data_IF_018054599083
#
_entry.id   IF_018054599083
#
_cell.length_a   1.000
_cell.length_b   1.000
_cell.length_c   1.000
_cell.angle_alpha   90.00
_cell.angle_beta   90.00
_cell.angle_gamma   90.00
#
_symmetry.space_group_name_H-M   'P 1'
#
loop_
_entity.id
_entity.type
_entity.pdbx_description
1 polymer ?
#
# COMPACT_ATOMS: atom_id res chain seq x y z
N UNK A 1 24.03 28.07 -66.00
CA UNK A 1 23.29 26.50 -65.54
C UNK A 1 21.73 26.73 -64.93
N UNK A 2 21.35 25.80 -65.71
CA UNK A 2 20.07 25.58 -66.00
C UNK A 2 19.63 25.47 -64.22
N UNK A 3 18.10 26.29 -64.16
CA UNK A 3 17.67 26.48 -62.77
C UNK A 3 16.78 25.28 -62.05
N UNK A 4 16.73 24.29 -63.13
CA UNK A 4 16.38 22.96 -62.67
C UNK A 4 17.21 21.87 -62.18
N UNK A 5 18.60 22.36 -62.67
CA UNK A 5 19.56 21.36 -61.78
C UNK A 5 19.92 21.75 -60.60
N UNK A 6 19.36 23.53 -60.49
CA UNK A 6 20.20 24.38 -59.01
C UNK A 6 19.06 23.61 -57.97
N UNK A 7 17.42 23.54 -58.57
CA UNK A 7 16.78 23.07 -57.96
C UNK A 7 16.47 21.74 -57.05
N UNK A 8 17.34 21.17 -58.21
CA UNK A 8 17.18 19.58 -57.88
C UNK A 8 18.65 19.10 -56.95
N UNK A 9 19.82 19.89 -57.25
CA UNK A 9 21.02 20.20 -56.17
C UNK A 9 20.26 20.71 -54.69
N UNK A 10 19.70 21.81 -54.51
CA UNK A 10 18.91 22.33 -53.36
C UNK A 10 17.96 21.01 -52.59
N UNK A 11 17.47 20.24 -53.33
CA UNK A 11 16.34 19.49 -52.92
C UNK A 11 17.37 18.22 -52.68
N UNK A 12 18.20 17.90 -53.09
CA UNK A 12 19.05 16.79 -52.39
C UNK A 12 20.04 17.06 -51.18
N UNK A 13 20.51 18.50 -51.35
CA UNK A 13 21.15 18.91 -49.95
C UNK A 13 19.87 18.79 -48.74
N UNK A 14 18.69 19.20 -48.80
CA UNK A 14 18.11 19.58 -48.01
C UNK A 14 17.14 18.34 -47.48
N UNK A 15 17.12 17.02 -48.32
CA UNK A 15 16.86 15.81 -47.84
C UNK A 15 17.85 14.79 -47.17
N UNK A 16 19.17 15.45 -47.68
CA UNK A 16 20.63 14.97 -47.09
C UNK A 16 20.19 15.40 -45.15
N UNK A 17 20.12 16.65 -44.93
CA UNK A 17 19.92 17.40 -43.90
C UNK A 17 18.80 17.17 -43.10
N UNK A 18 18.06 16.29 -44.00
CA UNK A 18 16.55 15.53 -42.94
C UNK A 18 17.40 14.41 -42.67
N UNK A 19 17.95 13.58 -43.50
CA UNK A 19 18.16 12.08 -42.85
C UNK A 19 19.41 12.43 -41.89
N UNK A 20 20.51 13.22 -41.75
CA UNK A 20 21.34 13.46 -40.59
C UNK A 20 20.54 13.68 -39.50
N UNK A 21 19.56 14.89 -39.79
CA UNK A 21 18.60 15.32 -38.30
C UNK A 21 17.69 13.93 -38.15
N UNK A 22 17.39 12.80 -38.78
CA UNK A 22 16.81 11.70 -38.32
C UNK A 22 18.09 10.21 -37.69
N UNK A 23 18.86 10.62 -38.71
CA UNK A 23 20.10 10.00 -37.84
C UNK A 23 20.38 10.53 -36.34
N UNK A 24 20.68 11.50 -36.23
CA UNK A 24 20.86 12.03 -35.14
C UNK A 24 20.00 11.72 -34.03
N UNK A 25 18.59 11.66 -34.62
CA UNK A 25 17.50 11.83 -33.34
C UNK A 25 17.53 10.17 -33.13
N UNK A 26 17.10 9.25 -33.77
CA UNK A 26 17.76 8.02 -34.02
C UNK A 26 19.12 7.35 -33.17
N UNK A 27 20.27 8.47 -33.08
CA UNK A 27 21.75 8.01 -32.61
C UNK A 27 21.90 8.01 -31.13
N UNK A 28 21.47 9.52 -30.75
CA UNK A 28 20.84 9.77 -29.57
C UNK A 28 20.52 8.73 -28.68
N UNK A 29 20.82 7.75 -28.59
CA UNK A 29 20.54 6.93 -26.75
C UNK A 29 20.10 8.17 -26.22
N UNK A 30 18.88 8.29 -26.26
CA UNK A 30 18.97 9.23 -24.90
C UNK A 30 19.24 8.51 -23.35
N UNK A 31 20.15 8.74 -23.25
CA UNK A 31 20.97 8.48 -22.03
C UNK A 31 20.41 9.59 -21.40
N UNK A 32 19.42 9.71 -21.33
CA UNK A 32 18.44 10.06 -19.97
C UNK A 32 19.11 8.87 -18.85
N UNK A 33 20.15 9.12 -17.98
CA UNK A 33 20.43 8.57 -16.57
C UNK A 33 19.16 9.39 -15.85
N UNK A 34 18.36 8.54 -15.83
CA UNK A 34 17.03 8.43 -14.97
C UNK A 34 18.01 8.21 -14.18
N UNK A 35 18.58 9.02 -12.93
CA UNK A 35 19.31 8.40 -11.86
C UNK A 35 18.17 7.84 -11.02
N UNK A 36 18.30 6.50 -10.71
CA UNK A 36 17.56 5.54 -10.25
C UNK A 36 17.55 6.15 -8.62
N UNK A 37 16.29 6.06 -8.24
CA UNK A 37 16.15 6.89 -7.30
C UNK A 37 16.24 5.82 -6.55
N UNK A 38 17.16 5.82 -4.95
CA UNK A 38 17.41 4.24 -4.36
C UNK A 38 16.52 4.64 -3.38
N UNK A 39 15.78 2.81 -3.77
CA UNK A 39 14.65 2.53 -3.13
C UNK A 39 15.63 2.20 -1.98
N UNK A 40 15.17 2.83 -0.63
CA UNK A 40 15.87 2.68 0.55
C UNK A 40 14.76 0.73 0.83
N UNK A 41 15.43 0.15 1.46
CA UNK A 41 14.66 -1.04 2.39
C UNK A 41 13.69 -0.28 3.45
N UNK A 42 12.67 -0.89 3.15
CA UNK A 42 11.55 0.16 4.00
C UNK A 42 11.71 -0.30 5.59
N UNK A 43 12.47 -0.87 5.88
CA UNK A 43 12.40 -1.19 7.71
C UNK A 43 11.63 -0.63 8.74
N UNK A 44 10.21 -0.92 8.00
CA UNK A 44 9.08 -1.03 8.73
C UNK A 44 8.61 0.77 8.86
N UNK A 45 9.18 1.43 7.79
CA UNK A 45 9.03 2.71 7.78
C UNK A 45 7.80 2.81 6.44
N UNK A 46 6.87 3.49 6.57
CA UNK A 46 5.89 4.08 6.00
C UNK A 46 5.91 5.41 5.25
N UNK A 47 5.71 5.87 3.41
CA UNK A 47 5.47 7.07 3.33
C UNK A 47 4.20 7.76 3.44
N UNK A 48 4.41 8.83 4.42
CA UNK A 48 2.72 9.26 4.44
C UNK A 48 2.87 10.48 3.47
N UNK A 49 2.18 10.27 2.22
CA UNK A 49 2.28 11.21 1.85
C UNK A 49 0.59 11.84 1.16
N UNK A 50 0.13 10.78 0.86
CA UNK A 50 -1.44 11.14 0.79
C UNK A 50 -1.75 11.95 -0.55
N UNK A 51 -1.00 11.13 -2.08
CA UNK A 51 -1.35 12.11 -3.30
C UNK A 51 -2.35 12.45 -3.73
N UNK A 52 -3.13 11.02 -3.46
CA UNK A 52 -4.58 11.24 -3.59
C UNK A 52 -5.40 12.19 -3.21
N UNK A 53 -5.02 12.80 -1.97
CA UNK A 53 -6.18 13.56 -1.35
C UNK A 53 -4.93 14.86 -1.63
N UNK A 54 -3.83 15.25 -1.40
CA UNK A 54 -3.13 16.20 -1.88
C UNK A 54 -2.69 16.87 -3.06
N UNK A 55 -2.96 16.29 -4.15
CA UNK A 55 -1.86 16.36 -5.14
C UNK A 55 -0.44 16.80 -5.05
N UNK A 56 -0.04 17.41 -5.93
CA UNK A 56 1.56 17.99 -6.03
C UNK A 56 1.81 18.66 -3.99
N UNK A 57 2.33 17.81 -3.54
CA UNK A 57 3.03 18.30 -2.10
C UNK A 57 3.62 19.77 -1.89
N UNK A 58 3.23 20.18 -0.96
CA UNK A 58 3.45 21.56 -1.08
C UNK A 58 4.94 21.26 -0.13
N UNK A 59 5.40 20.31 1.01
CA UNK A 59 6.15 19.79 1.47
C UNK A 59 6.56 18.33 1.36
N UNK A 60 7.68 17.83 2.02
CA UNK A 60 7.94 16.94 1.81
C UNK A 60 7.36 15.77 2.30
N UNK A 61 7.27 14.14 1.76
CA UNK A 61 6.77 13.31 2.76
C UNK A 61 7.00 13.15 3.67
N UNK A 62 6.49 12.82 4.96
CA UNK A 62 6.78 11.75 6.25
C UNK A 62 7.34 10.78 6.11
N UNK A 63 7.87 10.28 6.39
CA UNK A 63 8.51 9.08 6.57
C UNK A 63 8.68 8.89 7.92
N UNK A 64 7.62 7.80 8.57
CA UNK A 64 7.13 7.40 10.15
C UNK A 64 7.72 5.87 9.74
N UNK A 65 8.40 5.96 10.98
CA UNK A 65 8.86 4.41 11.55
C UNK A 65 7.63 4.03 12.29
N UNK A 66 7.23 2.81 11.64
CA UNK A 66 5.87 2.39 12.23
C UNK A 66 6.63 1.24 13.03
N UNK A 67 7.70 0.90 13.20
CA UNK A 67 8.29 -0.24 13.95
C UNK A 67 8.68 0.43 15.10
N UNK A 68 8.91 1.69 15.22
CA UNK A 68 9.75 2.36 16.42
C UNK A 68 8.17 2.80 17.27
N UNK A 69 7.24 3.48 16.34
CA UNK A 69 6.03 3.68 17.30
C UNK A 69 5.43 2.47 17.61
N UNK A 70 5.39 1.38 17.67
CA UNK A 70 4.93 0.20 17.96
C UNK A 70 5.66 -0.66 18.88
N UNK A 71 6.88 -0.22 19.01
CA UNK A 71 7.79 -0.47 20.56
C UNK A 71 7.36 0.18 21.33
N UNK A 72 7.22 1.60 20.84
CA UNK A 72 7.41 2.29 22.05
C UNK A 72 5.78 2.78 22.98
N UNK A 73 4.66 2.26 22.03
CA UNK A 73 3.28 2.12 22.45
C UNK A 73 2.79 1.15 22.51
N UNK A 74 3.62 -0.13 23.11
CA UNK A 74 3.30 -1.69 23.28
C UNK A 74 2.54 -1.83 24.66
N UNK A 75 2.09 -0.96 25.35
CA UNK A 75 1.42 -1.01 26.97
C UNK A 75 0.23 -0.32 25.96
N UNK A 76 -0.07 0.27 25.10
CA UNK A 76 -1.44 1.23 24.61
C UNK A 76 -1.71 0.30 23.63
N UNK A 77 -0.60 -0.39 23.12
CA UNK A 77 -1.65 -1.16 22.14
C UNK A 77 -1.63 -0.83 20.45
N UNK A 78 -2.13 -1.44 19.37
CA UNK A 78 -2.71 -0.77 18.22
C UNK A 78 -3.84 0.22 18.23
N UNK A 79 -4.34 0.08 19.16
CA UNK A 79 -5.68 0.81 19.45
C UNK A 79 -5.13 2.48 19.90
N UNK A 80 -3.83 2.35 20.17
CA UNK A 80 -3.25 3.80 20.65
C UNK A 80 -3.48 4.78 19.01
N UNK A 81 -3.17 3.97 17.62
CA UNK A 81 -3.29 5.16 16.84
C UNK A 81 -4.38 4.52 15.33
N UNK A 82 -4.73 3.41 16.29
CA UNK A 82 -5.96 2.84 15.25
C UNK A 82 -7.49 2.62 15.51
N UNK A 83 -8.13 3.31 14.40
CA UNK A 83 -9.78 3.22 15.25
C UNK A 83 -9.96 1.68 15.09
N UNK A 84 -10.77 1.00 15.86
CA UNK A 84 -11.59 0.46 15.84
C UNK A 84 -13.04 0.32 15.66
N UNK A 85 -13.94 -0.86 14.87
CA UNK A 85 -14.39 -0.90 14.08
C UNK A 85 -15.37 -1.93 14.39
N UNK A 86 -16.98 -2.15 14.06
CA UNK A 86 -17.72 -3.09 14.23
C UNK A 86 -16.66 -4.64 14.36
N UNK A 87 -17.26 -5.14 15.75
CA UNK A 87 -17.23 -6.70 16.31
C UNK A 87 -15.13 -6.53 16.81
N UNK A 88 -14.63 -5.16 17.32
CA UNK A 88 -13.62 -5.28 17.90
C UNK A 88 -12.37 -5.59 16.32
N UNK A 89 -12.86 -5.42 15.44
CA UNK A 89 -12.20 -5.40 14.33
C UNK A 89 -11.27 -4.25 14.19
N UNK A 90 -10.07 -4.08 13.92
CA UNK A 90 -9.26 -2.74 14.11
C UNK A 90 -8.89 -2.82 12.96
N UNK A 91 -8.63 -0.85 12.33
CA UNK A 91 -9.15 -0.90 10.79
C UNK A 91 -7.44 0.06 11.20
N UNK A 92 -6.56 -0.46 10.25
CA UNK A 92 -5.43 0.25 10.15
C UNK A 92 -5.07 1.36 9.60
N UNK A 93 -6.26 2.05 9.47
CA UNK A 93 -6.16 3.66 8.80
C UNK A 93 -5.85 4.29 10.21
N UNK A 94 -5.17 5.61 9.65
CA UNK A 94 -4.72 6.61 10.55
C UNK A 94 -4.45 7.84 9.46
N UNK A 95 -5.36 9.32 9.99
CA UNK A 95 -5.82 9.15 11.30
C UNK A 95 -6.62 8.61 12.05
N UNK A 96 -7.29 8.32 13.31
CA UNK A 96 -8.36 7.92 13.45
C UNK A 96 -10.47 8.89 13.35
N UNK A 97 -9.61 10.41 13.17
CA UNK A 97 -10.67 11.42 13.47
C UNK A 97 -10.58 12.22 11.95
N UNK A 98 -11.20 11.87 10.93
CA UNK A 98 -11.35 12.84 9.99
C UNK A 98 -12.38 13.55 9.75
N UNK A 99 -13.14 15.19 9.83
CA UNK A 99 -13.81 15.29 9.53
C UNK A 99 -14.31 15.51 8.10
N UNK A 100 -13.89 15.41 6.90
CA UNK A 100 -13.98 15.51 5.70
C UNK A 100 -12.87 14.76 4.47
N UNK A 101 -13.05 14.33 3.65
CA UNK A 101 -12.12 14.45 2.93
C UNK A 101 -11.31 15.47 2.20
N UNK A 102 -11.86 16.61 2.57
CA UNK A 102 -10.69 17.72 2.00
C UNK A 102 -9.17 17.88 2.55
N UNK A 103 -8.49 18.49 1.71
CA UNK A 103 -7.59 18.69 1.87
C UNK A 103 -6.99 19.08 3.43
N UNK A 104 -7.47 19.95 3.88
CA UNK A 104 -7.11 20.88 5.22
C UNK A 104 -7.41 20.01 6.16
N UNK A 105 -8.35 19.39 6.20
CA UNK A 105 -9.09 18.53 7.09
C UNK A 105 -8.24 17.35 7.25
N UNK A 106 -7.73 16.37 6.33
CA UNK A 106 -6.95 15.63 5.82
C UNK A 106 -5.48 15.75 6.90
N UNK A 107 -5.06 16.88 6.23
CA UNK A 107 -3.57 17.66 7.24
C UNK A 107 -3.80 18.00 8.22
N UNK A 108 -4.73 18.37 8.63
CA UNK A 108 -5.21 18.93 10.51
C UNK A 108 -5.46 17.75 11.06
N UNK A 109 -6.14 16.41 10.46
CA UNK A 109 -6.15 15.18 11.47
C UNK A 109 -4.91 14.53 11.52
N UNK A 110 -4.25 14.58 10.91
CA UNK A 110 -2.27 13.99 10.93
C UNK A 110 -1.80 15.03 11.39
N UNK A 111 -1.39 16.39 11.98
CA UNK A 111 -0.87 17.01 12.66
C UNK A 111 -1.70 16.77 14.08
N UNK A 112 -2.97 17.43 14.47
CA UNK A 112 -3.38 17.08 15.67
C UNK A 112 -2.75 15.67 16.13
N UNK A 113 -3.51 14.58 15.42
CA UNK A 113 -3.27 13.11 16.07
C UNK A 113 -1.61 13.09 16.66
N UNK A 114 -0.76 13.12 15.52
CA UNK A 114 0.70 13.12 15.83
C UNK A 114 1.32 14.17 16.56
N UNK A 115 1.17 16.08 16.30
CA UNK A 115 1.89 16.38 17.41
C UNK A 115 1.24 16.66 19.01
N UNK A 116 -0.04 16.22 19.39
CA UNK A 116 -0.25 16.29 20.53
C UNK A 116 0.20 14.90 21.08
N UNK A 117 0.30 13.58 20.33
CA UNK A 117 0.63 12.47 21.15
C UNK A 117 2.35 13.02 21.49
N UNK A 118 3.07 13.75 20.67
CA UNK A 118 4.57 14.22 20.53
C UNK A 118 4.48 15.11 21.51
N UNK A 119 3.75 16.12 21.84
CA UNK A 119 3.44 17.03 23.04
C UNK A 119 3.59 16.39 24.34
N UNK A 120 2.59 15.82 24.33
CA UNK A 120 2.03 15.24 25.77
C UNK A 120 3.07 14.30 26.23
N UNK A 121 3.89 13.34 25.28
CA UNK A 121 5.04 12.80 25.86
C UNK A 121 6.03 13.56 26.56
N UNK A 122 6.12 14.53 25.53
CA UNK A 122 7.24 15.20 25.93
C UNK A 122 6.91 16.43 26.92
N UNK A 123 6.17 16.52 27.38
CA UNK A 123 5.61 17.26 28.85
C UNK A 123 5.56 16.49 30.26
N UNK A 124 5.59 15.51 30.16
CA UNK A 124 5.67 13.80 30.53
C UNK A 124 7.36 13.49 30.59
N UNK A 125 7.91 14.36 30.34
CA UNK A 125 9.65 14.45 30.22
C UNK A 125 9.66 13.00 29.35
N UNK A 126 8.87 12.10 28.64
CA UNK A 126 9.17 10.43 28.25
C UNK A 126 9.84 11.29 26.50
N UNK A 127 10.21 9.85 26.14
CA UNK A 127 11.07 9.64 24.91
C UNK A 127 9.81 10.68 24.06
N UNK A 128 9.81 10.91 23.09
CA UNK A 128 8.87 11.83 22.32
C UNK A 128 9.26 12.17 20.97
N UNK A 129 8.38 12.14 19.59
CA UNK A 129 8.61 12.37 18.31
C UNK A 129 8.94 14.07 17.78
N UNK A 130 9.01 14.41 16.67
CA UNK A 130 9.10 16.08 16.35
C UNK A 130 7.48 16.42 16.56
N UNK A 131 7.94 17.59 16.93
CA UNK A 131 6.41 19.03 16.68
C UNK A 131 6.99 20.01 15.98
N UNK A 132 8.04 20.42 14.84
CA UNK A 132 8.98 20.98 14.20
C UNK A 132 8.15 20.64 12.76
N UNK A 133 8.00 21.53 11.91
CA UNK A 133 7.85 21.04 10.71
C UNK A 133 8.92 20.64 9.90
N UNK A 134 10.04 20.64 10.16
CA UNK A 134 11.25 20.30 9.28
C UNK A 134 11.81 18.85 9.40
N UNK A 135 11.05 18.49 11.16
CA UNK A 135 11.72 17.76 11.56
C UNK A 135 10.74 15.97 11.26
N UNK A 136 9.89 16.36 11.13
CA UNK A 136 8.70 15.51 10.20
C UNK A 136 9.02 15.99 8.62
N UNK A 137 8.86 16.90 7.91
CA UNK A 137 8.65 17.18 6.92
C UNK A 137 9.99 17.51 6.25
N UNK A 138 10.68 16.31 6.58
CA UNK A 138 12.37 16.50 6.09
C UNK A 138 12.73 16.56 4.53
N UNK A 139 13.72 17.51 4.01
CA UNK A 139 13.61 18.07 2.54
C UNK A 139 14.77 16.35 1.96
N UNK A 140 14.96 16.22 2.84
CA UNK A 140 15.90 14.20 2.66
C UNK A 140 14.81 13.47 1.79
N UNK A 141 13.76 13.70 2.08
CA UNK A 141 12.27 12.37 2.13
C UNK A 141 11.60 12.85 0.76
N UNK A 142 12.08 13.96 0.31
CA UNK A 142 11.65 14.41 -1.52
C UNK A 142 11.66 13.78 -2.49
N UNK A 143 12.58 12.64 -2.62
CA UNK A 143 12.84 11.86 -3.40
C UNK A 143 13.04 10.41 -3.04
N UNK A 144 12.62 10.03 -1.77
CA UNK A 144 12.75 9.00 -0.82
C UNK A 144 11.20 8.22 -1.68
N UNK A 145 11.70 7.05 -2.00
CA UNK A 145 10.95 6.16 -2.04
C UNK A 145 10.33 4.58 -1.30
N UNK A 146 9.74 4.45 -0.59
CA UNK A 146 9.79 3.47 0.34
C UNK A 146 8.54 2.24 -0.56
N UNK A 147 9.22 1.08 -0.62
CA UNK A 147 8.46 0.41 -1.49
C UNK A 147 8.71 -1.08 -0.69
N UNK A 148 7.53 -1.83 -0.26
CA UNK A 148 7.47 -3.45 0.23
C UNK A 148 7.27 -3.63 -0.89
N UNK A 149 8.19 -4.95 -0.82
CA UNK A 149 7.68 -6.45 -2.04
C UNK A 149 5.99 -6.45 -1.24
N UNK A 150 5.64 -7.42 -2.30
CA UNK A 150 4.32 -8.03 -2.41
C UNK A 150 4.44 -8.84 -1.05
N UNK A 151 3.64 -9.36 -0.11
CA UNK A 151 3.12 -10.42 0.55
C UNK A 151 2.58 -11.14 -0.19
N UNK A 152 3.12 -12.38 -0.14
CA UNK A 152 2.25 -13.22 -1.20
C UNK A 152 1.87 -14.85 -0.46
N UNK A 153 0.60 -14.77 -0.99
CA UNK A 153 -0.47 -16.27 -0.18
C UNK A 153 -0.10 -17.04 -1.13
N UNK A 154 0.95 -17.59 -1.37
CA UNK A 154 1.14 -18.91 -2.08
C UNK A 154 -0.21 -20.23 -1.65
N UNK A 155 0.33 -21.43 -2.65
CA UNK A 155 -0.55 -22.89 -2.05
C UNK A 155 -0.18 -23.34 -0.92
N UNK A 156 1.57 -23.08 -0.48
CA UNK A 156 1.57 -23.73 0.57
C UNK A 156 1.31 -23.28 1.41
N UNK A 157 1.44 -21.69 1.78
CA UNK A 157 1.29 -20.91 3.04
C UNK A 157 -0.54 -20.71 2.95
N UNK A 158 -1.36 -21.05 2.03
CA UNK A 158 -2.65 -21.44 2.03
C UNK A 158 -3.04 -22.61 2.77
N UNK A 159 -2.31 -23.75 2.02
CA UNK A 159 -2.87 -25.60 2.95
C UNK A 159 -1.87 -25.11 4.62
N UNK A 160 -0.80 -24.44 5.01
CA UNK A 160 -0.66 -24.31 6.32
C UNK A 160 -1.65 -23.57 6.94
N UNK A 161 -2.03 -22.63 6.57
CA UNK A 161 -3.62 -21.91 7.37
C UNK A 161 -4.64 -22.54 7.06
N UNK A 162 -5.24 -23.75 6.43
CA UNK A 162 -5.85 -24.69 6.55
C UNK A 162 -5.58 -25.65 7.62
N UNK A 163 -4.33 -26.28 7.49
CA UNK A 163 -4.25 -27.60 8.61
C UNK A 163 -4.29 -26.49 9.92
N UNK A 164 -3.43 -25.68 10.00
CA UNK A 164 -3.49 -24.68 11.58
C UNK A 164 -4.97 -24.75 11.79
N UNK A 165 -5.36 -23.76 10.92
CA UNK A 165 -7.61 -23.69 11.52
C UNK A 165 -7.94 -24.96 11.69
N UNK A 166 -7.95 -26.01 11.30
CA UNK A 166 -8.49 -27.20 10.90
C UNK A 166 -8.25 -27.80 12.65
N UNK A 167 -6.83 -27.48 12.79
CA UNK A 167 -6.12 -27.80 14.92
C UNK A 167 -6.45 -27.45 15.57
N UNK A 168 -6.63 -25.96 15.46
CA UNK A 168 -7.74 -25.07 16.03
C UNK A 168 -8.98 -25.20 16.49
N UNK A 169 -9.79 -25.40 15.46
CA UNK A 169 -10.98 -25.00 15.69
C UNK A 169 -11.52 -26.49 15.51
N UNK A 170 -11.19 -27.93 15.03
CA UNK A 170 -11.51 -28.87 14.98
C UNK A 170 -12.60 -29.43 13.55
N UNK A 171 -12.71 -28.47 12.70
CA UNK A 171 -13.26 -28.84 11.73
C UNK A 171 -12.82 -27.40 10.46
N UNK A 172 -12.86 -28.04 9.07
CA UNK A 172 -12.64 -27.37 7.80
C UNK A 172 -13.10 -26.35 8.21
N UNK A 173 -13.76 -25.02 7.70
CA UNK A 173 -14.06 -24.03 7.94
C UNK A 173 -13.38 -22.72 6.73
N UNK A 174 -13.48 -22.70 5.39
CA UNK A 174 -12.77 -21.67 4.80
C UNK A 174 -13.74 -20.53 4.77
N UNK A 175 -14.97 -20.48 5.53
CA UNK A 175 -15.67 -19.20 5.70
C UNK A 175 -15.23 -18.22 6.79
N UNK A 176 -14.23 -18.93 7.13
CA UNK A 176 -13.27 -17.77 8.55
C UNK A 176 -12.53 -16.81 7.73
N UNK A 177 -12.46 -17.19 6.26
CA UNK A 177 -11.62 -16.27 5.30
C UNK A 177 -12.16 -15.63 3.94
N UNK A 178 -12.68 -17.01 3.28
CA UNK A 178 -13.57 -16.79 2.30
C UNK A 178 -14.92 -16.54 2.28
N UNK A 179 -15.13 -15.13 1.33
CA UNK A 179 -16.61 -14.71 1.42
C UNK A 179 -17.13 -13.82 0.01
N UNK A 180 -18.73 -13.99 -0.05
CA UNK A 180 -19.33 -13.87 -1.42
C UNK A 180 -19.94 -12.25 -0.59
N UNK A 181 -20.02 -11.21 -1.56
CA UNK A 181 -21.55 -10.70 -1.03
C UNK A 181 -22.36 -10.50 -1.79
N UNK A 182 -23.54 -11.04 -1.16
CA UNK A 182 -24.93 -11.44 -1.56
C UNK A 182 -25.51 -9.97 -2.30
N UNK A 183 -25.79 -9.79 -3.31
CA UNK A 183 -26.40 -8.24 -4.04
C UNK A 183 -27.66 -8.08 -3.49
N UNK A 184 -28.48 -9.06 -3.03
CA UNK A 184 -29.50 -9.68 -2.63
C UNK A 184 -29.88 -8.86 -1.24
N UNK A 185 -29.04 -10.06 -0.42
CA UNK A 185 -28.83 -9.68 0.69
C UNK A 185 -28.27 -8.68 2.03
N UNK A 186 -27.09 -8.09 0.86
CA UNK A 186 -26.69 -6.60 1.36
C UNK A 186 -25.48 -7.06 2.10
N UNK A 187 -25.44 -8.31 2.35
CA UNK A 187 -24.22 -8.52 3.21
C UNK A 187 -22.95 -9.77 2.73
N UNK A 188 -22.53 -9.92 3.15
CA UNK A 188 -21.23 -10.85 2.93
C UNK A 188 -21.79 -12.03 3.96
N UNK A 189 -21.55 -13.04 2.75
CA UNK A 189 -22.34 -15.03 3.15
C UNK A 189 -21.05 -15.87 2.32
N UNK A 190 -20.63 -16.81 3.13
CA UNK A 190 -20.06 -17.87 2.67
C UNK A 190 -20.49 -19.02 1.86
N UNK A 191 -20.13 -19.00 0.81
CA UNK A 191 -20.62 -19.50 -0.33
C UNK A 191 -19.88 -20.65 -0.73
N UNK A 192 -19.99 -22.32 0.43
CA UNK A 192 -19.31 -23.40 -0.29
C UNK A 192 -18.78 -23.58 -1.90
N UNK A 193 -17.79 -24.10 -2.22
CA UNK A 193 -16.95 -24.24 -3.68
C UNK A 193 -17.13 -22.59 -4.43
N UNK A 194 -17.35 -21.80 -3.90
CA UNK A 194 -16.66 -20.13 -4.47
C UNK A 194 -16.03 -19.55 -3.88
N UNK A 195 -14.70 -20.26 -3.38
CA UNK A 195 -13.70 -19.94 -2.65
C UNK A 195 -12.52 -19.00 -3.64
N UNK A 196 -12.56 -18.03 -3.67
CA UNK A 196 -11.68 -17.64 -4.64
C UNK A 196 -10.47 -16.22 -4.19
N UNK A 197 -9.75 -16.45 -5.08
CA UNK A 197 -8.14 -15.46 -4.31
C UNK A 197 -9.05 -14.15 -4.20
N UNK A 198 -8.23 -13.18 -2.81
CA UNK A 198 -9.21 -12.18 -2.89
C UNK A 198 -8.93 -10.71 -4.03
N UNK A 199 -8.24 -10.96 -4.82
CA UNK A 199 -7.89 -10.39 -6.01
C UNK A 199 -9.10 -10.07 -6.79
N UNK A 200 -10.07 -11.36 -6.69
CA UNK A 200 -11.31 -10.95 -7.77
C UNK A 200 -11.99 -10.17 -7.89
N UNK A 201 -12.26 -9.33 -6.29
CA UNK A 201 -13.06 -8.79 -5.88
C UNK A 201 -12.68 -7.29 -5.43
N UNK A 202 -10.87 -7.71 -5.00
CA UNK A 202 -10.67 -6.23 -4.05
C UNK A 202 -8.95 -5.90 -5.12
N UNK A 203 -8.84 -6.30 -6.33
CA UNK A 203 -8.45 -5.89 -7.15
C UNK A 203 -8.89 -4.27 -7.96
N UNK A 204 -9.13 -3.60 -7.11
CA UNK A 204 -9.87 -2.43 -7.62
C UNK A 204 -9.58 -1.64 -9.26
N UNK A 205 -8.19 -2.18 -9.85
CA UNK A 205 -7.56 -1.94 -11.04
C UNK A 205 -8.15 -2.49 -12.01
N UNK A 206 -8.91 -3.59 -11.72
CA UNK A 206 -9.47 -4.23 -13.08
C UNK A 206 -11.23 -3.96 -13.32
N UNK A 207 -11.47 -4.21 -14.78
CA UNK A 207 -12.11 -4.23 -15.04
C UNK A 207 -13.26 -5.52 -14.84
N UNK A 208 -14.40 -6.05 -14.49
CA UNK A 208 -14.68 -7.66 -14.40
C UNK A 208 -16.37 -7.39 -15.02
N UNK A 209 -16.76 -8.28 -15.30
CA UNK A 209 -17.78 -8.74 -15.96
C UNK A 209 -19.37 -8.16 -14.82
N UNK A 210 -20.35 -7.40 -15.65
CA UNK A 210 -21.22 -6.43 -15.08
C UNK A 210 -21.92 -6.85 -13.46
N UNK A 211 -22.00 -8.01 -13.11
CA UNK A 211 -22.29 -8.64 -11.80
C UNK A 211 -20.89 -8.22 -10.67
N UNK A 212 -19.80 -8.68 -10.84
CA UNK A 212 -18.56 -9.08 -10.08
C UNK A 212 -18.60 -7.05 -9.88
N UNK A 213 -18.81 -5.99 -11.08
CA UNK A 213 -18.55 -4.53 -11.13
C UNK A 213 -19.30 -3.93 -10.11
N UNK A 214 -20.14 -4.87 -9.90
CA UNK A 214 -21.29 -3.96 -8.87
C UNK A 214 -20.68 -4.30 -7.51
N UNK A 215 -20.16 -5.32 -7.57
CA UNK A 215 -19.62 -6.32 -5.93
C UNK A 215 -18.19 -5.24 -5.38
N UNK A 216 -17.43 -5.27 -6.96
CA UNK A 216 -16.15 -4.73 -6.63
C UNK A 216 -16.59 -3.04 -6.33
N UNK A 217 -17.47 -2.58 -6.74
CA UNK A 217 -17.86 -0.82 -6.55
C UNK A 217 -18.16 -1.40 -4.39
N UNK A 218 -18.77 -1.95 -4.23
CA UNK A 218 -19.04 -1.72 -2.95
C UNK A 218 -17.60 -1.89 -2.07
N UNK A 219 -16.51 -2.61 -2.81
CA UNK A 219 -15.51 -2.69 -1.93
C UNK A 219 -14.80 -1.45 -2.35
N UNK A 220 -14.77 -1.02 -3.36
CA UNK A 220 -14.19 0.72 -3.50
C UNK A 220 -14.68 1.41 -3.06
N UNK A 221 -16.24 1.75 -2.69
CA UNK A 221 -16.59 2.74 -1.86
C UNK A 221 -16.73 2.31 -0.59
N UNK A 222 -16.30 1.04 0.11
CA UNK A 222 -15.64 1.30 1.27
C UNK A 222 -14.38 1.16 1.67
N UNK A 223 -13.52 1.36 0.62
CA UNK A 223 -11.82 1.70 0.75
C UNK A 223 -11.28 0.19 0.88
N UNK A 224 -12.01 -0.64 0.39
CA UNK A 224 -11.21 -2.29 0.49
C UNK A 224 -10.50 -2.56 -0.72
N UNK A 225 -9.32 -2.22 -0.57
CA UNK A 225 -8.63 -2.39 -1.77
C UNK A 225 -7.73 -4.32 -1.29
N UNK A 226 -7.24 -4.59 -2.35
CA UNK A 226 -6.42 -5.96 -1.78
C UNK A 226 -5.47 -5.08 -0.49
N UNK A 227 -4.62 -4.42 -0.46
CA UNK A 227 -4.24 -3.89 0.52
C UNK A 227 -4.95 -3.62 1.88
N UNK A 228 -6.22 -3.16 1.82
CA UNK A 228 -6.51 -2.50 3.05
C UNK A 228 -7.50 -4.09 3.65
N UNK A 229 -8.06 -4.70 2.67
CA UNK A 229 -8.53 -6.13 2.71
C UNK A 229 -7.88 -7.24 3.69
N UNK A 230 -6.64 -6.94 2.81
CA UNK A 230 -5.56 -8.05 3.70
C UNK A 230 -5.15 -7.43 5.06
N UNK A 231 -4.68 -6.39 5.07
CA UNK A 231 -4.31 -5.70 6.45
C UNK A 231 -5.48 -6.16 7.24
N UNK A 232 -6.51 -5.84 6.95
CA UNK A 232 -7.68 -5.95 7.72
C UNK A 232 -8.03 -7.86 8.10
N UNK A 233 -8.12 -8.10 7.45
CA UNK A 233 -8.52 -9.75 7.62
C UNK A 233 -6.93 -10.75 8.14
N UNK A 234 -5.95 -10.32 7.93
CA UNK A 234 -5.02 -11.14 8.09
C UNK A 234 -4.24 -10.82 9.80
N UNK A 235 -3.99 -9.52 10.01
CA UNK A 235 -3.27 -8.75 11.16
C UNK A 235 -4.74 -8.80 11.92
N UNK A 236 -5.95 -8.41 12.07
CA UNK A 236 -6.44 -8.96 13.17
C UNK A 236 -6.65 -10.33 13.39
N UNK A 237 -6.56 -11.57 12.53
CA UNK A 237 -6.98 -12.98 12.93
C UNK A 237 -5.20 -13.14 13.78
N UNK A 238 -4.27 -12.35 13.25
CA UNK A 238 -2.59 -12.53 13.99
C UNK A 238 -2.77 -12.25 15.40
N UNK A 239 -3.37 -10.94 15.23
CA UNK A 239 -3.39 -9.98 16.48
C UNK A 239 -4.25 -10.81 17.73
N UNK A 240 -5.00 -11.44 17.04
CA UNK A 240 -6.14 -12.09 18.27
C UNK A 240 -5.49 -13.57 18.80
N UNK A 241 -4.80 -14.17 18.16
CA UNK A 241 -4.26 -15.66 18.84
C UNK A 241 -2.75 -14.97 18.79
N UNK A 242 -2.54 -13.54 18.68
CA UNK A 242 -1.26 -13.32 19.52
C UNK A 242 -1.54 -12.87 21.01
N UNK A 243 -2.25 -12.32 20.94
CA UNK A 243 -2.99 -11.90 22.46
C UNK A 243 -3.75 -13.13 22.99
N UNK A 244 -4.11 -14.01 22.90
CA UNK A 244 -4.46 -15.04 23.73
C UNK A 244 -3.07 -16.23 23.68
N UNK A 245 -1.70 -15.65 23.45
CA UNK A 245 -0.57 -16.48 23.85
C UNK A 245 -0.18 -17.20 22.51
N UNK A 246 -1.02 -17.39 21.83
CA UNK A 246 -0.91 -18.21 20.30
C UNK A 246 0.88 -17.68 19.92
N UNK A 247 2.20 -18.71 20.22
CA UNK A 247 3.06 -18.39 19.82
C UNK A 247 3.69 -19.10 18.26
N UNK A 248 2.46 -19.58 17.69
CA UNK A 248 2.83 -19.53 16.03
C UNK A 248 1.97 -19.73 15.29
N UNK A 249 1.11 -18.33 15.86
CA UNK A 249 0.40 -17.28 14.97
C UNK A 249 1.20 -16.37 13.96
N UNK A 250 0.52 -16.25 13.15
CA UNK A 250 1.63 -15.44 11.91
C UNK A 250 1.66 -14.11 12.50
N UNK A 251 2.79 -13.44 11.63
CA UNK A 251 3.40 -12.37 11.43
C UNK A 251 2.41 -10.97 11.63
N UNK A 252 3.43 -9.95 12.57
CA UNK A 252 2.06 -9.09 12.72
C UNK A 252 3.17 -7.82 12.04
N UNK A 253 4.53 -8.13 11.94
CA UNK A 253 5.42 -7.20 11.45
C UNK A 253 5.63 -7.09 10.10
N UNK A 254 5.32 -5.93 9.48
CA UNK A 254 5.54 -5.31 8.26
C UNK A 254 6.77 -6.45 7.51
N UNK A 255 7.61 -6.13 7.81
CA UNK A 255 9.22 -6.95 6.94
C UNK A 255 9.46 -8.96 7.28
N UNK A 256 8.28 -9.08 8.06
CA UNK A 256 8.42 -10.38 8.14
C UNK A 256 6.61 -11.06 7.43
N UNK A 257 5.80 -10.20 6.61
CA UNK A 257 4.87 -10.45 6.15
C UNK A 257 5.71 -10.07 4.32
N UNK A 258 6.38 -9.00 4.37
CA UNK A 258 6.95 -7.95 2.70
C UNK A 258 8.24 -8.64 2.71
N UNK A 259 8.43 -10.15 2.58
CA UNK A 259 9.99 -10.71 2.84
C UNK A 259 10.36 -10.39 1.30
N UNK A 260 9.88 -10.32 0.28
CA UNK A 260 10.58 -10.31 -1.29
C UNK A 260 11.20 -11.70 -1.31
N UNK A 261 10.93 -12.38 -0.78
CA UNK A 261 11.25 -13.80 -1.09
C UNK A 261 9.51 -14.93 -1.41
N UNK A 262 10.32 -15.07 -2.40
CA UNK A 262 8.49 -16.01 -3.58
C UNK A 262 9.10 -17.27 -4.34
N UNK A 263 8.42 -18.10 -3.79
CA UNK A 263 8.35 -19.68 -3.64
C UNK A 263 8.39 -19.85 -5.84
N UNK A 264 9.31 -20.39 -6.53
CA UNK A 264 9.08 -20.88 -7.85
C UNK A 264 7.50 -22.00 -7.97
N UNK A 265 7.37 -22.03 -8.96
CA UNK A 265 6.27 -22.98 -9.47
C UNK A 265 6.99 -24.64 -8.96
N UNK A 266 8.12 -24.68 -8.67
CA UNK A 266 8.65 -26.01 -8.89
C UNK A 266 9.08 -26.03 -7.28
N UNK A 267 9.00 -25.28 -6.62
CA UNK A 267 9.02 -25.17 -4.94
C UNK A 267 7.25 -25.69 -4.03
N UNK A 268 6.32 -25.10 -4.90
CA UNK A 268 5.00 -25.30 -4.34
C UNK A 268 4.41 -26.62 -4.19
#
# INVERSE_FOLDING_TARGET
MNRKLIYFLVSIAYLILIAIGLYGVYTVEATLHVKETPVAEPQNKISIAHTEIFGKLERPQVVFDHGKHVEAMKSEGCTACHPVKKDNIISFDFPKKIKSKSKTDAMNAFHDECIECHKKLSSENKKSGPVTCADCHSKKNNKLKIKYPVAEFDFSYHDKHVKKLKEKIGKDDCGQCHHFYSLEEKKLVYKEGTEESCYYCHDLNKKRGPELTAITKISSDKGLSVKNASHQQCLNCHLKYQKQGDKETGPTECIKCHTGKYKTVEEL
#
